data_IF_226163945098
#
_entry.id   IF_226163945098
#
_cell.length_a   1.000
_cell.length_b   1.000
_cell.length_c   1.000
_cell.angle_alpha   90.00
_cell.angle_beta   90.00
_cell.angle_gamma   90.00
#
_symmetry.space_group_name_H-M   'P 1'
#
loop_
_entity.id
_entity.type
_entity.pdbx_description
1 polymer ?
#
# COMPACT_ATOMS: atom_id res chain seq x y z
N UNK A 1 45.10 33.57 -33.74
CA UNK A 1 45.10 33.67 -33.53
C UNK A 1 43.77 32.86 -32.95
N UNK A 2 42.98 32.91 -32.35
CA UNK A 2 42.21 32.26 -32.37
C UNK A 2 41.62 31.49 -31.47
N UNK A 3 41.27 31.81 -31.27
CA UNK A 3 40.87 30.92 -30.55
C UNK A 3 39.54 31.04 -30.28
N UNK A 4 39.13 30.70 -30.10
CA UNK A 4 38.58 29.96 -29.88
C UNK A 4 37.43 29.37 -29.45
N UNK A 5 37.44 28.94 -29.45
CA UNK A 5 36.52 28.46 -29.08
C UNK A 5 35.95 28.23 -27.83
N UNK A 6 35.30 28.54 -28.24
CA UNK A 6 34.84 28.31 -27.72
C UNK A 6 33.84 27.28 -26.68
N UNK A 7 34.03 27.28 -26.89
CA UNK A 7 32.99 27.11 -26.03
C UNK A 7 31.61 25.87 -26.14
N UNK A 8 31.79 26.38 -25.92
CA UNK A 8 30.70 25.40 -25.68
C UNK A 8 30.23 24.91 -25.38
N UNK A 9 30.21 24.69 -24.89
CA UNK A 9 29.85 23.99 -23.91
C UNK A 9 28.68 24.12 -23.43
N UNK A 10 28.09 23.72 -23.54
CA UNK A 10 27.54 23.70 -22.02
C UNK A 10 25.97 23.50 -22.17
N UNK A 11 25.65 23.05 -23.14
CA UNK A 11 25.16 22.06 -23.56
C UNK A 11 24.67 21.69 -22.61
N UNK A 12 24.41 21.16 -21.29
CA UNK A 12 24.33 20.45 -21.13
C UNK A 12 22.80 19.98 -20.78
N UNK A 13 22.58 19.73 -21.63
CA UNK A 13 21.14 18.97 -21.75
C UNK A 13 20.99 18.16 -20.35
N UNK A 14 19.80 18.24 -19.90
CA UNK A 14 19.08 17.39 -18.76
C UNK A 14 19.92 15.58 -19.52
N UNK A 15 20.71 14.77 -18.26
CA UNK A 15 21.39 13.74 -18.66
C UNK A 15 19.55 12.63 -18.89
N UNK A 16 19.33 11.68 -19.99
CA UNK A 16 18.05 10.83 -20.01
C UNK A 16 17.90 10.34 -18.75
N UNK A 17 19.11 10.33 -17.85
CA UNK A 17 19.15 9.46 -16.68
C UNK A 17 18.20 10.21 -15.22
N UNK A 18 18.37 11.71 -15.47
CA UNK A 18 17.62 12.59 -14.93
C UNK A 18 16.02 12.77 -14.89
N UNK A 19 15.93 12.92 -16.56
CA UNK A 19 14.60 12.87 -16.88
C UNK A 19 13.89 11.66 -16.57
N UNK A 20 14.18 10.58 -16.43
CA UNK A 20 13.78 9.18 -16.15
C UNK A 20 13.60 8.99 -14.51
N UNK A 21 14.43 9.57 -14.01
CA UNK A 21 14.41 9.41 -12.54
C UNK A 21 13.75 10.67 -12.07
N UNK A 22 12.96 11.67 -12.63
CA UNK A 22 12.01 12.60 -12.45
C UNK A 22 10.74 11.87 -12.63
N UNK A 23 10.46 11.18 -13.47
CA UNK A 23 9.55 10.27 -14.19
C UNK A 23 9.14 9.16 -13.34
N UNK A 24 9.80 8.93 -12.55
CA UNK A 24 9.90 7.70 -11.45
C UNK A 24 8.83 7.73 -10.08
N UNK A 25 8.55 6.98 -9.37
CA UNK A 25 7.49 7.24 -8.30
C UNK A 25 7.89 6.27 -7.25
N UNK A 26 8.17 6.15 -6.11
CA UNK A 26 8.30 5.33 -4.82
C UNK A 26 7.36 4.99 -4.39
N UNK A 27 7.36 3.80 -3.57
CA UNK A 27 7.16 2.64 -3.37
C UNK A 27 7.49 1.81 -2.20
N UNK A 28 6.58 1.14 -1.30
CA UNK A 28 6.85 0.12 0.00
C UNK A 28 6.21 -0.80 -0.54
N UNK A 29 7.21 -2.05 -1.03
CA UNK A 29 6.67 -3.26 -1.42
C UNK A 29 6.45 -4.15 -0.27
N UNK A 30 5.27 -4.79 -0.11
CA UNK A 30 4.79 -5.65 0.64
C UNK A 30 4.21 -6.99 0.18
N UNK A 31 4.03 -8.16 0.81
CA UNK A 31 3.53 -9.48 0.69
C UNK A 31 2.39 -9.74 1.65
N UNK A 32 1.27 -10.56 1.55
CA UNK A 32 0.14 -10.53 1.91
C UNK A 32 0.19 -11.98 1.41
N UNK A 33 -0.02 -12.89 2.22
CA UNK A 33 -0.53 -14.59 1.23
C UNK A 33 0.50 -14.95 0.29
N UNK A 34 1.71 -14.52 0.01
CA UNK A 34 2.62 -14.34 -1.56
C UNK A 34 2.62 -13.70 -2.62
N UNK A 35 1.41 -12.93 -2.24
CA UNK A 35 0.95 -11.81 -2.86
C UNK A 35 1.74 -10.76 -3.23
N UNK A 36 2.47 -10.33 -4.20
CA UNK A 36 3.24 -8.54 -3.85
C UNK A 36 2.43 -7.22 -4.30
N UNK A 37 2.28 -6.47 -3.10
CA UNK A 37 1.77 -4.91 -3.52
C UNK A 37 2.44 -4.24 -2.87
N UNK A 38 2.08 -2.76 -3.44
CA UNK A 38 2.58 -1.31 -3.19
C UNK A 38 1.84 -0.66 -2.33
N UNK A 39 2.26 0.47 -1.76
CA UNK A 39 1.90 1.48 -1.16
C UNK A 39 2.78 2.30 -1.65
N UNK A 40 2.04 3.71 -2.12
CA UNK A 40 2.82 4.89 -2.45
C UNK A 40 3.61 5.57 -0.92
N UNK A 41 4.79 5.64 -1.43
CA UNK A 41 5.86 5.88 -0.26
C UNK A 41 5.03 7.42 0.58
N UNK A 42 4.52 8.43 -0.18
CA UNK A 42 3.90 9.55 -0.15
C UNK A 42 2.77 9.07 1.50
N UNK A 43 2.41 8.05 1.18
CA UNK A 43 1.13 7.52 2.65
C UNK A 43 1.97 6.85 3.60
N UNK A 44 3.18 6.52 4.07
CA UNK A 44 3.42 6.27 4.68
C UNK A 44 4.24 6.66 5.13
N UNK A 45 4.10 6.42 6.87
CA UNK A 45 4.22 7.44 8.32
C UNK A 45 5.53 6.52 8.75
N UNK A 46 5.60 5.30 8.94
CA UNK A 46 6.45 4.14 9.34
C UNK A 46 6.39 2.84 8.91
N UNK A 47 7.05 2.10 8.92
CA UNK A 47 7.16 0.75 9.25
C UNK A 47 7.50 0.34 10.69
N UNK A 48 6.81 -0.81 11.60
CA UNK A 48 7.62 -1.24 12.34
C UNK A 48 7.21 -2.57 13.17
N UNK A 49 7.44 -2.95 13.81
CA UNK A 49 7.31 -4.36 14.62
C UNK A 49 6.13 -4.60 14.74
N UNK A 50 4.71 -5.03 14.37
CA UNK A 50 3.55 -5.29 15.62
C UNK A 50 3.86 -5.65 16.67
N UNK A 51 3.15 -4.27 17.59
CA UNK A 51 3.14 -4.51 19.10
C UNK A 51 2.34 -4.96 19.55
N UNK A 52 1.66 -4.29 20.79
CA UNK A 52 0.75 -4.64 21.91
C UNK A 52 -0.55 -4.00 21.16
N UNK A 53 -1.64 -4.71 20.83
CA UNK A 53 -2.85 -3.90 20.30
C UNK A 53 -3.87 -4.56 21.64
N UNK A 54 -5.07 -3.83 21.41
CA UNK A 54 -6.21 -3.52 22.57
C UNK A 54 -7.31 -3.86 21.67
N UNK A 55 -8.02 -5.08 22.09
CA UNK A 55 -8.91 -5.35 21.12
C UNK A 55 -10.04 -4.55 22.09
N UNK A 56 -10.94 -4.13 20.84
CA UNK A 56 -11.87 -3.26 20.85
C UNK A 56 -13.37 -4.11 20.54
N UNK A 57 -14.32 -4.13 21.18
CA UNK A 57 -15.51 -5.14 20.86
C UNK A 57 -16.55 -4.45 19.57
N UNK A 58 -16.92 -5.05 18.88
CA UNK A 58 -17.97 -4.97 17.72
C UNK A 58 -17.17 -3.89 16.89
N UNK A 59 -16.49 -5.00 16.46
CA UNK A 59 -15.71 -3.82 15.36
C UNK A 59 -15.61 -5.08 14.34
N UNK A 60 -15.23 -4.64 13.02
CA UNK A 60 -15.57 -6.05 12.02
C UNK A 60 -13.84 -6.65 12.16
N UNK A 61 -13.99 -7.96 11.80
CA UNK A 61 -13.12 -8.67 12.15
C UNK A 61 -11.78 -8.78 11.36
N UNK A 62 -11.51 -7.73 10.25
CA UNK A 62 -10.31 -7.10 10.11
C UNK A 62 -9.76 -6.26 10.98
N UNK A 63 -10.75 -5.35 11.66
CA UNK A 63 -9.89 -4.75 12.56
C UNK A 63 -9.39 -5.06 14.17
N UNK A 64 -8.21 -5.68 14.05
CA UNK A 64 -7.39 -6.37 15.16
C UNK A 64 -7.84 -5.49 16.16
N UNK A 65 -7.73 -4.59 16.20
CA UNK A 65 -7.90 -3.15 17.49
C UNK A 65 -7.54 -2.17 17.75
N UNK A 66 -6.57 -1.11 18.51
CA UNK A 66 -6.29 -0.23 18.53
C UNK A 66 -4.61 -0.53 19.20
N UNK A 67 -3.66 0.35 18.14
CA UNK A 67 -2.59 0.09 19.47
C UNK A 67 -2.09 1.74 19.80
N UNK A 68 -1.24 1.81 20.59
CA UNK A 68 -0.57 3.23 21.43
C UNK A 68 0.99 3.53 20.27
N UNK A 69 0.64 4.20 19.61
CA UNK A 69 1.89 4.74 18.61
C UNK A 69 2.83 5.97 19.89
N UNK A 70 3.32 5.96 20.21
CA UNK A 70 3.97 7.23 21.09
C UNK A 70 2.86 8.29 21.22
N UNK A 71 1.91 8.02 22.17
CA UNK A 71 1.10 8.74 22.74
C UNK A 71 -0.26 8.88 21.74
N UNK A 72 -0.10 8.72 20.94
CA UNK A 72 -1.40 8.46 19.81
C UNK A 72 -1.99 6.81 19.49
N UNK A 73 -3.49 7.12 19.86
CA UNK A 73 -3.80 5.78 19.91
C UNK A 73 -4.24 5.41 17.83
N UNK A 74 -3.91 4.61 17.25
CA UNK A 74 -4.33 4.21 16.25
C UNK A 74 -5.39 3.13 15.73
N UNK A 75 -6.02 2.58 15.06
CA UNK A 75 -6.43 1.70 14.83
C UNK A 75 -5.32 0.47 13.90
N UNK A 76 -6.06 -0.40 14.13
CA UNK A 76 -4.79 -1.63 13.49
C UNK A 76 -5.90 -2.73 12.36
N UNK A 77 -5.37 -2.49 11.45
CA UNK A 77 -6.78 -3.15 10.39
C UNK A 77 -5.61 -4.60 9.81
N UNK A 78 -6.16 -5.77 9.81
CA UNK A 78 -5.29 -6.76 9.22
C UNK A 78 -5.43 -6.86 7.96
N UNK A 79 -4.79 -6.92 7.04
CA UNK A 79 -4.81 -6.90 6.10
C UNK A 79 -5.41 -7.90 4.55
N UNK A 80 -4.53 -9.47 5.63
CA UNK A 80 -5.05 -10.38 5.38
C UNK A 80 -6.76 -10.76 5.62
N UNK A 81 -7.17 -10.25 6.73
CA UNK A 81 -8.65 -10.41 7.26
C UNK A 81 -9.54 -9.53 6.18
N UNK A 82 -8.97 -8.03 6.09
CA UNK A 82 -9.34 -7.24 4.61
C UNK A 82 -9.80 -7.93 3.54
N UNK A 83 -9.11 -8.51 3.32
CA UNK A 83 -9.03 -9.48 1.93
C UNK A 83 -9.93 -10.43 1.54
N UNK A 84 -10.28 -10.79 3.10
CA UNK A 84 -10.65 -12.15 2.97
C UNK A 84 -10.16 -13.50 3.45
N UNK A 85 -8.87 -13.26 3.89
CA UNK A 85 -8.19 -14.46 3.47
C UNK A 85 -7.65 -15.42 5.13
N UNK A 86 -7.63 -16.54 5.36
CA UNK A 86 -7.54 -16.84 6.81
C UNK A 86 -6.52 -16.08 7.61
N UNK A 87 -7.13 -15.97 8.84
CA UNK A 87 -5.94 -15.33 9.69
C UNK A 87 -4.89 -16.26 10.21
N UNK A 88 -3.72 -14.81 10.31
CA UNK A 88 -1.89 -16.05 10.51
C UNK A 88 -1.42 -15.60 11.54
N UNK A 89 -1.35 -16.23 12.56
CA UNK A 89 -0.55 -16.00 13.70
C UNK A 89 0.80 -14.85 13.12
N UNK A 90 1.01 -13.74 13.38
CA UNK A 90 2.31 -13.64 13.29
C UNK A 90 3.57 -13.55 13.58
N UNK A 91 4.70 -13.69 12.63
CA UNK A 91 5.95 -14.38 13.00
C UNK A 91 7.26 -13.17 12.57
N UNK A 92 8.13 -13.57 12.71
CA UNK A 92 9.16 -12.21 12.58
C UNK A 92 9.70 -11.41 11.36
N UNK A 93 8.57 -11.74 10.71
CA UNK A 93 8.49 -10.81 8.75
C UNK A 93 6.98 -10.22 9.20
N UNK A 94 6.53 -10.63 10.41
CA UNK A 94 4.82 -9.63 10.46
C UNK A 94 5.59 -8.21 10.17
N UNK A 95 5.02 -7.24 9.87
CA UNK A 95 4.75 -5.58 10.18
C UNK A 95 3.77 -5.23 10.04
N UNK A 96 4.00 -4.00 10.78
CA UNK A 96 2.51 -2.62 10.37
C UNK A 96 2.86 -1.91 9.44
N UNK A 97 2.29 -1.38 8.89
CA UNK A 97 3.09 -0.27 8.28
C UNK A 97 1.89 1.00 8.63
N UNK A 98 2.73 1.64 9.34
CA UNK A 98 1.65 2.88 9.76
C UNK A 98 1.19 3.97 8.25
N UNK A 99 0.20 4.36 8.12
CA UNK A 99 -0.26 5.26 7.16
C UNK A 99 -0.54 6.39 7.77
N UNK A 100 -1.05 6.80 6.59
CA UNK A 100 -1.85 8.71 7.05
C UNK A 100 -2.91 8.42 6.03
N UNK A 101 -3.89 8.97 6.20
CA UNK A 101 -5.18 9.48 5.70
C UNK A 101 -5.57 10.73 5.76
N UNK A 102 -5.33 11.86 4.92
CA UNK A 102 -5.73 13.00 5.72
C UNK A 102 -5.43 12.82 6.77
N UNK A 103 -5.88 13.57 7.50
CA UNK A 103 -5.46 13.42 9.16
C UNK A 103 -5.84 12.26 10.01
N UNK A 104 -5.60 11.50 9.20
CA UNK A 104 -6.09 10.07 10.21
C UNK A 104 -4.75 9.39 10.10
N UNK A 105 -4.19 8.60 11.09
CA UNK A 105 -3.08 7.28 11.04
C UNK A 105 -3.78 6.24 11.50
N UNK A 106 -3.65 5.08 10.82
CA UNK A 106 -4.36 3.92 10.64
C UNK A 106 -2.58 2.94 10.89
N UNK A 107 -2.76 1.22 11.39
CA UNK A 107 -2.17 0.80 11.12
C UNK A 107 -1.97 -0.31 10.16
N UNK A 108 -1.62 -0.84 9.06
CA UNK A 108 -1.61 -2.19 8.56
C UNK A 108 -0.93 -3.46 8.68
N UNK A 109 -1.26 -3.91 9.11
CA UNK A 109 -0.11 -5.55 9.13
C UNK A 109 -0.36 -6.15 8.19
N UNK A 110 0.56 -6.85 7.32
CA UNK A 110 0.97 -7.40 6.53
C UNK A 110 1.96 -8.44 7.02
N UNK A 111 1.98 -9.65 5.72
CA UNK A 111 2.70 -10.81 5.87
C UNK A 111 4.42 -10.46 6.44
N UNK A 112 4.84 -9.14 5.21
CA UNK A 112 6.44 -9.06 5.36
C UNK A 112 6.35 -7.88 4.51
N UNK A 113 7.08 -7.09 4.54
CA UNK A 113 7.41 -6.00 3.88
C UNK A 113 9.04 -6.39 3.35
N UNK A 114 9.09 -5.62 1.83
CA UNK A 114 10.18 -6.35 1.09
C UNK A 114 11.17 -4.89 1.27
N UNK A 115 11.11 -4.13 0.57
CA UNK A 115 11.75 -2.62 0.31
C UNK A 115 11.15 -1.48 -0.11
N UNK A 116 11.57 -0.41 0.08
CA UNK A 116 11.71 0.28 -1.06
C UNK A 116 11.93 0.18 -2.36
N UNK A 117 10.60 0.72 -3.54
CA UNK A 117 10.94 0.35 -4.80
C UNK A 117 11.03 1.54 -5.35
N UNK A 118 11.83 1.52 -6.13
CA UNK A 118 11.86 3.25 -7.32
C UNK A 118 11.04 2.64 -8.48
N UNK A 119 9.82 2.90 -8.83
CA UNK A 119 9.44 2.18 -10.26
C UNK A 119 8.85 3.33 -11.66
N UNK A 120 9.62 3.36 -12.56
CA UNK A 120 9.22 4.15 -13.81
C UNK A 120 8.20 4.38 -13.89
N UNK A 121 7.29 5.61 -14.36
CA UNK A 121 5.92 6.00 -13.94
C UNK A 121 5.42 4.88 -15.82
N UNK A 122 6.07 4.89 -16.70
CA UNK A 122 5.54 4.13 -17.79
C UNK A 122 5.53 2.09 -17.44
N UNK A 123 5.88 2.08 -16.22
CA UNK A 123 5.90 1.29 -15.57
C UNK A 123 4.23 0.30 -14.96
N UNK A 124 4.01 1.70 -14.41
CA UNK A 124 2.91 1.60 -14.25
C UNK A 124 1.52 1.58 -14.76
N UNK A 125 0.66 0.66 -14.62
CA UNK A 125 -0.61 0.30 -15.60
C UNK A 125 -1.80 0.22 -15.03
N UNK A 126 -2.56 1.59 -15.20
CA UNK A 126 -3.94 1.66 -14.52
C UNK A 126 -4.59 0.21 -14.37
N UNK A 127 -5.49 -0.22 -14.19
CA UNK A 127 -6.47 -1.28 -13.52
C UNK A 127 -7.29 -1.28 -14.46
N UNK A 128 -8.12 -2.19 -15.46
CA UNK A 128 -8.41 -2.08 -16.45
C UNK A 128 -9.98 -1.81 -15.86
N UNK A 129 -10.90 -1.47 -16.18
CA UNK A 129 -12.62 -0.80 -15.70
C UNK A 129 -13.26 -2.17 -15.38
N UNK A 130 -12.92 -3.63 -15.36
CA UNK A 130 -13.26 -4.84 -15.00
C UNK A 130 -12.76 -5.30 -13.94
N UNK A 131 -11.72 -4.87 -13.38
CA UNK A 131 -10.92 -5.07 -11.89
C UNK A 131 -11.53 -3.20 -11.00
N UNK A 132 -11.89 -2.39 -11.59
CA UNK A 132 -12.02 -1.16 -10.89
C UNK A 132 -13.83 -1.16 -10.82
N UNK A 133 -14.26 -2.14 -11.62
CA UNK A 133 -15.62 -1.79 -11.29
C UNK A 133 -16.73 -2.78 -10.00
N UNK A 134 -16.13 -3.91 -9.73
CA UNK A 134 -16.46 -4.69 -9.27
C UNK A 134 -16.21 -4.56 -7.21
N UNK A 135 -16.28 -3.36 -7.06
CA UNK A 135 -16.29 -2.59 -5.30
C UNK A 135 -14.72 -2.73 -5.06
N UNK A 136 -13.48 -3.25 -5.83
CA UNK A 136 -12.36 -2.86 -5.61
C UNK A 136 -11.49 -1.90 -5.47
N UNK A 137 -12.37 -0.29 -5.92
CA UNK A 137 -12.10 0.54 -6.04
C UNK A 137 -10.64 1.02 -5.16
N UNK A 138 -9.79 -0.06 -4.46
CA UNK A 138 -8.72 -0.01 -4.10
C UNK A 138 -7.48 -0.14 -4.62
N UNK A 139 -7.98 -0.85 -6.05
CA UNK A 139 -6.56 -1.15 -6.82
C UNK A 139 -6.86 0.30 -7.55
N UNK A 140 -5.50 0.93 -7.27
CA UNK A 140 -5.07 1.68 -8.45
C UNK A 140 -4.40 1.26 -9.90
N UNK A 141 -3.56 0.14 -9.81
CA UNK A 141 -3.29 -0.42 -10.58
C UNK A 141 -1.86 -1.43 -10.84
N UNK A 142 -1.58 -2.03 -11.52
CA UNK A 142 -0.41 -2.82 -11.69
C UNK A 142 1.24 -2.02 -11.99
N UNK A 143 1.90 -2.41 -11.27
CA UNK A 143 3.20 -2.32 -11.89
C UNK A 143 4.08 -3.47 -11.93
N UNK A 144 5.00 -3.70 -12.31
CA UNK A 144 5.73 -4.18 -13.21
C UNK A 144 7.62 -3.75 -12.58
N UNK A 145 8.01 -4.74 -11.75
CA UNK A 145 9.67 -4.30 -11.61
C UNK A 145 10.68 -5.71 -11.59
N UNK A 146 11.82 -5.81 -12.32
CA UNK A 146 11.85 -6.59 -12.65
C UNK A 146 11.10 -7.96 -13.28
N UNK A 147 11.27 -9.09 -12.48
CA UNK A 147 10.29 -10.14 -13.23
C UNK A 147 9.16 -10.19 -12.32
N UNK A 148 9.20 -9.52 -11.34
CA UNK A 148 8.02 -8.98 -10.35
C UNK A 148 6.86 -8.50 -10.93
N UNK A 149 5.44 -8.88 -10.83
CA UNK A 149 4.57 -8.08 -10.82
C UNK A 149 3.56 -7.50 -9.58
N UNK A 150 3.41 -6.38 -9.06
CA UNK A 150 2.97 -5.99 -7.96
C UNK A 150 1.68 -5.31 -8.50
N UNK A 151 0.80 -5.51 -7.04
CA UNK A 151 -0.83 -4.62 -7.11
C UNK A 151 -0.43 -3.19 -6.09
N UNK A 152 -0.66 -2.27 -7.04
CA UNK A 152 -0.39 -0.79 -6.38
C UNK A 152 -2.53 -0.81 -5.84
N UNK A 153 -1.74 -0.22 -4.45
CA UNK A 153 -2.87 -0.33 -3.64
C UNK A 153 -3.33 1.02 -3.47
N UNK A 154 -4.18 2.13 -3.45
CA UNK A 154 -4.99 3.19 -3.11
C UNK A 154 -5.33 3.17 -1.44
N UNK A 155 -4.22 3.39 -0.61
CA UNK A 155 -4.15 3.48 0.72
C UNK A 155 -5.85 4.28 1.18
N UNK A 156 -5.87 5.40 0.06
CA UNK A 156 -6.93 6.18 0.56
C UNK A 156 -8.61 5.73 0.69
N UNK A 157 -8.45 5.04 -0.31
CA UNK A 157 -9.47 4.29 -0.96
C UNK A 157 -9.79 2.83 -0.01
N UNK A 158 -8.54 2.35 -0.16
CA UNK A 158 -8.52 0.98 1.04
C UNK A 158 -9.09 1.15 2.08
N UNK A 159 -8.71 2.09 3.16
CA UNK A 159 -9.58 2.40 4.49
C UNK A 159 -10.42 3.58 4.61
N UNK A 160 -10.88 3.70 3.43
CA UNK A 160 -12.10 5.01 3.67
C UNK A 160 -13.06 4.33 4.61
N UNK A 161 -13.73 4.69 4.94
CA UNK A 161 -15.32 3.65 5.84
C UNK A 161 -16.16 3.32 4.84
N UNK A 162 -15.82 4.25 3.99
CA UNK A 162 -17.33 3.73 2.70
C UNK A 162 -16.67 2.12 2.04
N UNK A 163 -15.31 2.46 1.83
CA UNK A 163 -14.76 1.27 1.23
C UNK A 163 -14.58 0.30 2.00
N UNK A 164 -14.68 0.26 3.25
CA UNK A 164 -14.55 -0.86 4.29
C UNK A 164 -15.55 -1.21 5.02
N UNK A 165 -16.95 -1.05 4.35
CA UNK A 165 -17.74 -1.03 4.75
C UNK A 165 -19.21 -1.84 3.50
N UNK A 166 -18.09 -1.90 2.41
CA UNK A 166 -18.14 -2.27 0.80
C UNK A 166 -17.63 -3.67 0.84
N UNK A 167 -16.31 -3.67 1.86
CA UNK A 167 -15.74 -5.15 1.87
C UNK A 167 -16.78 -5.76 2.62
N UNK A 168 -17.04 -5.43 3.95
CA UNK A 168 -17.98 -5.98 4.49
C UNK A 168 -19.12 -6.83 3.98
N UNK A 169 -19.77 -5.80 3.13
CA UNK A 169 -20.76 -6.52 2.47
C UNK A 169 -20.45 -7.26 1.70
N UNK A 170 -19.97 -7.04 0.69
CA UNK A 170 -19.11 -8.00 -0.16
C UNK A 170 -18.72 -9.45 0.13
N UNK A 171 -18.10 -9.32 1.74
CA UNK A 171 -17.43 -10.21 2.03
C UNK A 171 -17.96 -11.10 2.65
N UNK A 172 -17.84 -12.65 2.33
CA UNK A 172 -17.56 -14.06 2.82
C UNK A 172 -19.23 -14.51 1.85
N UNK A 173 -18.82 -15.04 0.97
CA UNK A 173 -19.95 -16.25 0.63
C UNK A 173 -19.83 -17.30 1.56
N UNK A 174 -21.10 -17.17 2.23
CA UNK A 174 -21.55 -18.70 3.51
C UNK A 174 -21.57 -18.39 4.22
N UNK A 175 -21.55 -17.40 4.99
CA UNK A 175 -22.27 -17.33 6.41
C UNK A 175 -23.45 -17.12 6.26
N UNK A 176 -24.48 -18.36 6.58
CA UNK A 176 -25.80 -18.24 6.89
C UNK A 176 -26.01 -16.83 7.87
N UNK A 177 -26.83 -16.03 7.40
CA UNK A 177 -27.49 -15.32 8.92
C UNK A 177 -27.90 -16.33 9.39
N UNK A 178 -27.67 -16.68 10.50
CA UNK A 178 -28.75 -17.52 10.77
C UNK A 178 -29.95 -16.50 11.91
N UNK A 179 -30.64 -15.86 11.22
CA UNK A 179 -31.62 -15.23 12.00
C UNK A 179 -32.12 -15.83 12.56
N UNK A 180 -32.35 -15.71 14.14
CA UNK A 180 -32.83 -16.10 14.92
C UNK A 180 -33.53 -14.39 16.05
#
# INVERSE_FOLDING_TARGET
MDRLRTGTLGMESARPSDAKQAASAQFVGFQIDGQKYLFRIERIQEIITPGSVTRVPDVPAYVVGVSNLRGTIIPVIDLRLLFGLPPRTPDADTRTIVVNIGDRTMGCMVDAVSQVIRIPVEQIHSAPDTVASDGQRSVEGFARAGADLFILLDVGSLLDPAGLAGVHRAGVPGVPHSDT
#
